data_IF_404890689125
#
_entry.id   IF_404890689125
#
_cell.length_a   1.000
_cell.length_b   1.000
_cell.length_c   1.000
_cell.angle_alpha   90.00
_cell.angle_beta   90.00
_cell.angle_gamma   90.00
#
_symmetry.space_group_name_H-M   'P 1'
#
loop_
_entity.id
_entity.type
_entity.pdbx_description
1 polymer ?
#
# COMPACT_ATOMS: atom_id res chain seq x y z
N UNK A 1 -25.50 14.39 -22.68
CA UNK A 1 -24.00 15.03 -22.42
C UNK A 1 -23.36 14.37 -21.05
N UNK A 2 -23.11 12.66 -20.74
CA UNK A 2 -22.71 12.45 -19.60
C UNK A 2 -21.22 12.45 -19.70
N UNK A 3 -20.80 12.98 -18.74
CA UNK A 3 -19.49 12.19 -17.61
C UNK A 3 -19.42 12.54 -16.41
N UNK A 4 -20.37 11.73 -15.95
CA UNK A 4 -20.36 11.45 -14.23
C UNK A 4 -18.61 11.61 -14.38
N UNK A 5 -18.25 12.02 -13.17
CA UNK A 5 -16.80 11.66 -12.43
C UNK A 5 -16.68 10.60 -12.27
N UNK A 6 -16.10 9.36 -12.91
CA UNK A 6 -15.65 8.11 -12.05
C UNK A 6 -14.78 8.71 -10.98
N UNK A 7 -14.98 8.30 -10.11
CA UNK A 7 -14.23 8.06 -8.49
C UNK A 7 -13.37 6.90 -8.99
N UNK A 8 -12.72 6.80 -9.88
CA UNK A 8 -11.76 5.49 -9.97
C UNK A 8 -10.98 5.03 -8.52
N UNK A 9 -12.13 3.90 -7.92
CA UNK A 9 -12.24 3.07 -7.11
C UNK A 9 -10.07 2.74 -6.42
N UNK A 10 -9.56 2.97 -5.18
CA UNK A 10 -8.61 2.73 -4.78
C UNK A 10 -8.47 1.36 -5.06
N UNK A 11 -7.70 0.80 -6.34
CA UNK A 11 -7.14 -0.80 -6.58
C UNK A 11 -6.45 -1.25 -5.23
N UNK A 12 -7.12 -2.05 -4.48
CA UNK A 12 -6.65 -2.98 -3.34
C UNK A 12 -6.21 -4.06 -3.55
N UNK A 13 -4.88 -4.24 -3.21
CA UNK A 13 -4.49 -5.69 -2.92
C UNK A 13 -4.40 -6.07 -1.64
N UNK A 14 -5.11 -7.16 -1.09
CA UNK A 14 -4.66 -7.72 0.21
C UNK A 14 -3.59 -8.19 0.71
N UNK A 15 -2.45 -8.25 1.04
CA UNK A 15 -0.99 -8.73 1.58
C UNK A 15 -1.64 -10.00 2.84
N UNK A 16 -0.32 -10.05 3.27
CA UNK A 16 -0.04 -11.91 4.41
C UNK A 16 -0.53 -10.80 6.02
N UNK A 17 -0.70 -12.42 6.41
CA UNK A 17 -0.30 -11.70 7.79
C UNK A 17 0.76 -11.27 7.86
N UNK A 18 0.79 -10.37 9.05
CA UNK A 18 1.65 -9.13 9.75
C UNK A 18 2.22 -9.73 10.62
N UNK A 19 3.49 -10.15 11.14
CA UNK A 19 4.42 -10.64 12.18
C UNK A 19 4.18 -9.77 13.40
N UNK A 20 3.79 -10.65 14.35
CA UNK A 20 3.30 -9.65 15.92
C UNK A 20 5.16 -9.58 16.37
N UNK A 21 5.58 -8.86 16.20
CA UNK A 21 6.98 -8.44 16.94
C UNK A 21 8.10 -7.17 16.00
N UNK A 22 7.73 -7.09 14.96
CA UNK A 22 8.48 -6.05 14.13
C UNK A 22 7.66 -4.40 14.09
N UNK A 23 8.84 -3.44 14.14
CA UNK A 23 8.06 -1.83 13.66
C UNK A 23 7.65 -2.00 12.47
N UNK A 24 6.48 -1.54 12.29
CA UNK A 24 5.44 -1.64 10.98
C UNK A 24 5.93 -0.32 10.07
N UNK A 25 6.02 -0.44 8.65
CA UNK A 25 6.36 0.53 8.06
C UNK A 25 4.61 0.85 7.00
N UNK A 26 4.03 2.00 6.71
CA UNK A 26 3.62 2.17 5.97
C UNK A 26 4.10 3.30 4.95
N UNK A 27 4.17 2.88 3.35
CA UNK A 27 4.77 4.32 2.70
C UNK A 27 3.97 4.68 1.08
N UNK A 28 3.51 5.92 1.38
CA UNK A 28 2.76 6.49 0.80
C UNK A 28 2.94 6.71 -0.66
N UNK A 29 3.88 6.88 -1.02
CA UNK A 29 4.72 7.10 -2.54
C UNK A 29 5.52 6.39 -2.56
N UNK A 30 5.27 4.87 -2.87
CA UNK A 30 6.25 3.56 -2.09
C UNK A 30 7.11 3.21 -3.81
N UNK A 31 6.66 4.09 -4.97
CA UNK A 31 7.37 3.67 -6.44
C UNK A 31 7.49 2.46 -6.31
N UNK A 32 8.55 1.36 -6.77
CA UNK A 32 8.76 0.02 -7.16
C UNK A 32 9.01 -0.33 -5.95
N UNK A 33 9.34 0.13 -4.84
CA UNK A 33 9.62 -0.53 -3.38
C UNK A 33 11.29 -1.11 -3.27
N UNK A 34 12.01 0.36 -3.59
CA UNK A 34 13.65 0.10 -3.46
C UNK A 34 13.49 0.55 -1.94
N UNK A 35 13.00 1.66 -1.38
CA UNK A 35 12.96 2.20 -0.27
C UNK A 35 12.77 0.69 1.29
N UNK A 36 11.02 0.10 0.82
CA UNK A 36 10.86 -0.92 1.50
C UNK A 36 11.38 -1.80 1.36
N UNK A 37 12.03 -1.96 0.33
CA UNK A 37 13.31 -3.25 0.57
C UNK A 37 14.18 -2.86 1.45
N UNK A 38 14.84 -1.83 1.69
CA UNK A 38 15.97 -1.46 2.66
C UNK A 38 15.35 -1.67 4.38
N UNK A 39 13.68 -1.45 4.19
CA UNK A 39 12.98 -1.45 5.27
C UNK A 39 13.06 -3.16 5.54
N UNK A 40 12.66 -3.90 5.04
CA UNK A 40 12.64 -5.25 5.04
C UNK A 40 13.88 -5.95 5.59
N UNK A 41 15.09 -5.63 4.64
CA UNK A 41 16.65 -6.30 5.39
C UNK A 41 16.86 -5.45 6.63
N UNK A 42 16.56 -4.38 7.03
CA UNK A 42 16.31 -3.70 8.60
C UNK A 42 15.64 -4.35 9.44
N UNK A 43 15.01 -5.57 8.96
CA UNK A 43 13.62 -5.97 10.21
C UNK A 43 12.29 -5.31 10.30
N UNK A 44 12.19 -4.42 9.73
CA UNK A 44 10.82 -3.95 9.77
C UNK A 44 9.75 -4.60 8.91
N UNK A 45 8.54 -4.16 8.96
CA UNK A 45 7.38 -5.13 8.25
C UNK A 45 7.15 -3.81 7.38
N UNK A 46 6.70 -4.12 6.05
CA UNK A 46 6.02 -2.73 4.91
C UNK A 46 5.08 -3.98 5.27
N UNK A 47 4.01 -2.98 5.59
CA UNK A 47 2.27 -3.29 5.54
C UNK A 47 1.64 -3.11 4.17
N UNK A 48 1.69 -1.85 3.68
CA UNK A 48 0.99 -0.90 3.15
C UNK A 48 2.08 -0.18 2.17
N UNK A 49 2.16 -0.11 0.80
CA UNK A 49 2.71 0.85 -0.05
C UNK A 49 1.25 1.47 -1.32
N UNK A 50 1.22 2.33 -1.32
CA UNK A 50 0.66 3.34 -2.17
C UNK A 50 0.89 4.26 -2.92
N UNK A 51 0.76 4.19 -4.18
CA UNK A 51 1.05 5.08 -5.45
C UNK A 51 0.47 5.69 -6.32
N UNK A 52 0.66 6.44 -7.39
CA UNK A 52 -0.61 6.60 -8.19
C UNK A 52 -0.46 6.08 -9.50
N UNK A 53 1.07 5.40 -9.32
CA UNK A 53 1.40 5.02 -11.20
C UNK A 53 1.26 3.62 -10.75
N UNK A 54 0.62 2.86 -11.80
CA UNK A 54 0.35 1.64 -12.27
C UNK A 54 1.12 0.73 -12.23
N UNK A 55 2.44 1.05 -13.15
CA UNK A 55 3.63 -0.25 -12.95
C UNK A 55 3.95 -0.43 -11.60
N UNK A 56 4.40 1.21 -11.35
CA UNK A 56 5.15 1.17 -10.34
C UNK A 56 4.68 0.14 -8.76
N UNK A 57 2.87 0.13 -8.35
CA UNK A 57 2.18 -0.96 -8.41
C UNK A 57 2.61 -2.18 -8.30
N UNK A 58 2.42 -2.72 -9.73
CA UNK A 58 2.84 -3.65 -10.00
C UNK A 58 3.58 -4.24 -10.02
N UNK A 59 5.32 -3.60 -9.49
CA UNK A 59 6.82 -4.28 -9.37
C UNK A 59 6.50 -4.02 -7.63
N UNK A 60 6.04 -2.98 -7.48
CA UNK A 60 6.42 -3.28 -6.14
C UNK A 60 5.48 -4.54 -5.14
N UNK A 61 4.33 -4.53 -5.87
CA UNK A 61 3.77 -6.08 -5.31
C UNK A 61 4.14 -7.26 -5.82
N UNK A 62 4.97 -7.30 -6.71
CA UNK A 62 5.73 -8.38 -7.36
C UNK A 62 7.32 -8.54 -6.04
N UNK A 63 7.84 -7.77 -6.09
CA UNK A 63 8.84 -7.23 -4.67
C UNK A 63 7.81 -7.81 -3.36
N UNK A 64 7.01 -7.39 -3.12
CA UNK A 64 6.82 -7.37 -1.48
C UNK A 64 5.39 -8.06 -1.79
N UNK A 65 5.63 -9.19 -1.87
CA UNK A 65 4.24 -10.08 -2.36
C UNK A 65 2.97 -10.25 -0.89
N UNK A 66 3.79 -9.84 0.25
CA UNK A 66 3.15 -10.15 1.55
C UNK A 66 2.24 -8.24 1.95
N UNK A 67 2.93 -7.87 1.09
CA UNK A 67 2.05 -6.02 1.63
C UNK A 67 1.12 -5.63 0.76
N UNK A 68 0.17 -5.17 1.53
CA UNK A 68 -0.96 -4.26 0.53
C UNK A 68 -0.32 -3.33 0.13
N UNK A 69 -1.44 -2.98 -1.42
CA UNK A 69 -1.20 -2.21 -2.26
C UNK A 69 -2.00 -1.38 -2.35
N UNK A 70 -2.26 0.11 -2.61
CA UNK A 70 -3.21 0.94 -3.01
C UNK A 70 -2.74 1.47 -3.87
N UNK A 71 -3.89 1.21 -5.18
CA UNK A 71 -3.36 2.25 -6.28
C UNK A 71 -3.87 3.51 -6.29
N UNK A 72 -3.63 4.54 -6.12
CA UNK A 72 -4.20 6.16 -6.27
C UNK A 72 -3.73 6.99 -5.28
N UNK A 73 -4.29 8.23 -6.00
CA UNK A 73 -4.38 9.18 -5.63
C UNK A 73 -4.07 9.74 -3.64
N UNK A 74 -3.00 9.89 -2.98
CA UNK A 74 -3.08 9.74 -1.45
C UNK A 74 -3.36 10.54 -0.55
N UNK A 75 -4.16 11.95 -1.16
CA UNK A 75 -5.07 12.86 -0.77
C UNK A 75 -6.57 12.49 -0.58
N UNK A 76 -7.26 11.11 -1.49
CA UNK A 76 -8.30 10.56 -1.46
C UNK A 76 -8.22 9.32 -0.28
N UNK A 77 -6.70 9.34 0.16
CA UNK A 77 -6.62 8.08 1.85
C UNK A 77 -7.33 8.95 2.80
N UNK A 78 -8.05 7.95 3.99
CA UNK A 78 -8.77 8.48 4.91
C UNK A 78 -8.30 7.56 5.93
N UNK A 79 -8.03 8.02 7.12
CA UNK A 79 -8.34 7.04 8.10
C UNK A 79 -9.22 5.86 8.35
N UNK A 80 -10.36 5.78 7.84
CA UNK A 80 -11.83 5.25 7.94
C UNK A 80 -11.48 4.19 7.03
N UNK A 81 -10.91 4.80 5.42
CA UNK A 81 -10.86 3.86 4.50
C UNK A 81 -9.31 3.01 4.91
N UNK A 82 -8.50 3.45 5.79
CA UNK A 82 -7.14 2.77 5.47
C UNK A 82 -7.64 1.48 6.36
N UNK A 83 -8.54 1.75 8.11
CA UNK A 83 -8.59 1.03 8.88
C UNK A 83 -9.32 -0.99 7.99
N UNK A 84 -10.34 -0.50 7.30
CA UNK A 84 -10.53 -1.47 6.34
C UNK A 84 -10.03 -2.19 5.21
N UNK A 85 -8.66 -1.79 5.07
CA UNK A 85 -7.27 -2.41 4.28
C UNK A 85 -6.41 -2.93 4.96
N UNK A 86 -5.89 -2.52 6.47
CA UNK A 86 -4.70 -2.84 7.23
C UNK A 86 -5.16 -3.88 8.10
N UNK A 87 -4.46 -4.72 8.39
CA UNK A 87 -4.83 -5.75 9.67
C UNK A 87 -4.26 -5.86 10.80
N UNK A 88 -3.81 -4.37 10.84
CA UNK A 88 -3.36 -3.82 12.19
C UNK A 88 -4.17 -2.58 12.63
N UNK A 89 -4.24 -2.45 14.15
CA UNK A 89 -4.80 -1.40 14.31
C UNK A 89 -4.29 -0.43 15.05
N UNK A 90 -4.50 0.58 14.14
CA UNK A 90 -3.45 1.95 13.74
C UNK A 90 -4.52 3.06 14.76
#
# INVERSE_FOLDING_TARGET
>A
MGIIGKKRPCIFSKGGEIPNNRPIIVELFCGCGGTSMGFEMAGFEVVLGCDIHTPSIQTFKANHPNCSTILGDVKKLTLTRLRNYLIVDL
#
